data_IF_625737785175
#
_entry.id   IF_625737785175
#
_cell.length_a   1.000
_cell.length_b   1.000
_cell.length_c   1.000
_cell.angle_alpha   90.00
_cell.angle_beta   90.00
_cell.angle_gamma   90.00
#
_symmetry.space_group_name_H-M   'P 1'
#
loop_
_entity.id
_entity.type
_entity.pdbx_description
1 polymer ?
#
# COMPACT_ATOMS: atom_id res chain seq x y z
N UNK A 1 9.67 -0.82 -24.40
CA UNK A 1 8.23 -0.53 -23.88
C UNK A 1 7.45 -1.59 -24.80
N UNK A 2 7.90 -2.55 -25.56
CA UNK A 2 7.59 -3.98 -26.05
C UNK A 2 6.54 -4.55 -24.65
N UNK A 3 7.25 -5.03 -23.55
CA UNK A 3 6.90 -5.58 -22.75
C UNK A 3 5.43 -5.31 -22.07
N UNK A 4 5.12 -3.99 -22.08
CA UNK A 4 3.80 -3.79 -21.82
C UNK A 4 2.58 -3.66 -22.59
N UNK A 5 3.18 -3.62 -23.99
CA UNK A 5 1.70 -4.00 -25.03
C UNK A 5 1.92 -5.67 -24.88
N UNK A 6 2.22 -6.23 -24.44
CA UNK A 6 2.41 -7.87 -24.63
C UNK A 6 0.92 -8.30 -24.50
N UNK A 7 0.36 -9.11 -24.95
CA UNK A 7 -1.38 -9.67 -24.54
C UNK A 7 -1.85 -10.23 -23.49
N UNK A 8 -0.48 -10.97 -22.77
CA UNK A 8 -0.50 -11.81 -21.35
C UNK A 8 -0.42 -10.35 -19.94
N UNK A 9 0.39 -9.39 -20.62
CA UNK A 9 0.23 -8.42 -19.20
C UNK A 9 -0.79 -7.62 -19.88
N UNK A 10 -1.28 -7.10 -20.90
CA UNK A 10 -2.66 -6.27 -21.03
C UNK A 10 -3.82 -7.23 -20.35
N UNK A 11 -3.80 -8.74 -20.66
CA UNK A 11 -4.88 -8.98 -19.68
C UNK A 11 -4.60 -9.07 -18.35
N UNK A 12 -3.60 -9.47 -17.74
CA UNK A 12 -3.31 -10.05 -16.14
C UNK A 12 -3.05 -8.04 -15.42
N UNK A 13 -3.32 -7.06 -16.07
CA UNK A 13 -3.30 -5.37 -15.76
C UNK A 13 -4.64 -5.22 -15.94
N UNK A 14 -5.22 -5.83 -16.93
CA UNK A 14 -6.41 -5.45 -17.01
C UNK A 14 -7.79 -6.29 -15.45
N UNK A 15 -6.78 -7.57 -15.24
CA UNK A 15 -7.69 -8.32 -14.14
C UNK A 15 -7.27 -7.56 -12.72
N UNK A 16 -5.97 -6.91 -12.68
CA UNK A 16 -5.09 -6.52 -11.56
C UNK A 16 -5.66 -4.62 -11.38
N UNK A 17 -6.35 -4.01 -12.49
CA UNK A 17 -7.28 -2.78 -12.28
C UNK A 17 -8.67 -2.73 -12.08
N UNK A 18 -9.18 -4.15 -12.10
CA UNK A 18 -10.44 -4.42 -11.41
C UNK A 18 -10.11 -4.78 -10.49
N UNK A 19 -9.70 -5.51 -10.22
CA UNK A 19 -9.60 -5.87 -8.44
C UNK A 19 -8.76 -4.77 -7.48
N UNK A 20 -8.07 -4.18 -7.65
CA UNK A 20 -8.18 -2.25 -7.30
C UNK A 20 -9.29 -1.95 -7.15
N UNK A 21 -10.13 -1.77 -8.29
CA UNK A 21 -10.56 -0.81 -7.97
C UNK A 21 -12.11 -1.80 -7.18
N UNK A 22 -12.42 -2.50 -7.66
CA UNK A 22 -13.32 -3.70 -6.27
C UNK A 22 -12.83 -3.44 -4.94
N UNK A 23 -11.61 -3.89 -4.56
CA UNK A 23 -10.77 -3.37 -3.30
C UNK A 23 -11.49 -2.05 -2.71
N UNK A 24 -10.94 -0.95 -3.69
CA UNK A 24 -11.35 0.53 -3.19
C UNK A 24 -12.77 0.50 -3.03
N UNK A 25 -13.71 0.08 -3.47
CA UNK A 25 -14.89 0.69 -3.71
C UNK A 25 -15.83 0.59 -2.02
N UNK A 26 -15.19 -0.43 -1.15
CA UNK A 26 -16.43 -0.04 0.04
C UNK A 26 -15.73 1.08 0.11
N UNK A 27 -14.17 1.50 0.27
CA UNK A 27 -13.98 3.07 1.09
C UNK A 27 -14.38 3.81 0.64
N UNK A 28 -14.66 4.19 -1.12
CA UNK A 28 -15.26 5.01 -1.56
C UNK A 28 -16.41 5.39 -1.49
N UNK A 29 -17.24 4.08 -1.27
CA UNK A 29 -18.33 4.37 -0.91
C UNK A 29 -18.72 5.02 0.63
N UNK A 30 -18.18 4.27 1.67
CA UNK A 30 -18.25 4.93 2.59
C UNK A 30 -17.60 6.40 3.29
N UNK A 31 -17.19 7.48 1.81
CA UNK A 31 -16.87 8.59 1.86
C UNK A 31 -17.89 9.23 1.46
N UNK A 32 -18.87 9.70 2.10
CA UNK A 32 -19.91 10.53 1.78
C UNK A 32 -19.52 12.04 1.19
N UNK A 33 -18.76 12.58 1.68
CA UNK A 33 -18.23 14.16 1.42
C UNK A 33 -17.70 13.91 0.06
N UNK A 34 -17.64 12.96 -0.55
CA UNK A 34 -16.88 13.15 -2.16
C UNK A 34 -16.96 13.78 -3.38
N UNK A 35 -16.46 14.75 -3.66
CA UNK A 35 -16.92 15.77 -4.61
C UNK A 35 -17.22 15.22 -5.51
N UNK A 36 -17.06 13.63 -6.20
CA UNK A 36 -17.34 13.12 -7.37
C UNK A 36 -18.10 12.06 -7.24
N UNK A 37 -19.23 11.79 -8.01
CA UNK A 37 -19.69 10.29 -8.51
C UNK A 37 -18.68 9.32 -8.35
N UNK A 38 -19.13 8.36 -7.29
CA UNK A 38 -18.68 7.20 -7.07
C UNK A 38 -18.16 6.25 -8.60
N UNK A 39 -19.10 6.05 -9.50
CA UNK A 39 -18.65 5.28 -10.34
C UNK A 39 -17.34 5.79 -11.13
N UNK A 40 -17.12 8.17 -11.43
CA UNK A 40 -16.32 8.17 -12.05
C UNK A 40 -15.00 8.10 -11.07
N UNK A 41 -14.86 7.96 -9.96
CA UNK A 41 -13.47 7.66 -8.89
C UNK A 41 -13.37 6.03 -8.86
N UNK A 42 -14.38 5.44 -9.45
CA UNK A 42 -13.73 3.80 -9.55
C UNK A 42 -13.41 3.75 -10.64
N UNK A 43 -13.94 4.53 -11.87
CA UNK A 43 -12.91 4.51 -13.28
C UNK A 43 -11.75 4.93 -13.14
N UNK A 44 -11.36 6.18 -12.46
CA UNK A 44 -9.94 6.43 -12.37
C UNK A 44 -9.46 5.16 -11.72
N UNK A 45 -9.66 5.10 -10.15
CA UNK A 45 -8.82 4.18 -9.51
C UNK A 45 -8.32 2.84 -10.85
N UNK A 46 -9.84 2.34 -11.40
CA UNK A 46 -9.55 1.21 -12.16
C UNK A 46 -8.14 1.94 -13.31
N UNK A 47 -8.56 2.36 -14.39
CA UNK A 47 -7.28 3.13 -14.88
C UNK A 47 -6.25 3.49 -14.28
N UNK A 48 -5.89 3.77 -13.27
CA UNK A 48 -4.47 4.21 -12.88
C UNK A 48 -4.64 2.86 -12.08
N UNK A 49 -5.25 1.79 -11.51
CA UNK A 49 -4.93 0.64 -11.28
C UNK A 49 -4.06 -0.70 -12.46
N UNK A 50 -4.89 -0.02 -13.27
CA UNK A 50 -4.48 -0.93 -15.10
C UNK A 50 -3.14 -0.37 -14.98
N UNK A 51 -2.70 0.58 -15.24
CA UNK A 51 -1.53 1.24 -14.93
C UNK A 51 -0.62 1.01 -14.25
N UNK A 52 -1.23 0.67 -12.97
CA UNK A 52 0.56 -0.03 -12.19
C UNK A 52 0.21 -1.12 -12.17
N UNK A 53 -0.37 -2.03 -12.14
CA UNK A 53 -0.67 -3.24 -12.75
C UNK A 53 0.22 -3.55 -13.80
N UNK A 54 0.34 -2.74 -14.64
CA UNK A 54 0.75 -3.55 -15.91
C UNK A 54 2.42 -2.74 -15.77
N UNK A 55 2.74 -1.86 -15.17
CA UNK A 55 4.32 -1.85 -14.90
C UNK A 55 4.70 -2.83 -13.76
N UNK A 56 3.85 -3.61 -12.59
CA UNK A 56 4.47 -4.70 -12.28
C UNK A 56 4.39 -5.82 -12.91
N UNK A 57 3.30 -6.69 -14.15
CA UNK A 57 3.45 -7.49 -14.43
C UNK A 57 4.22 -7.81 -15.69
N UNK A 58 4.45 -6.26 -16.53
CA UNK A 58 5.37 -5.57 -17.47
C UNK A 58 6.43 -5.66 -16.90
N UNK A 59 7.14 -5.51 -15.94
CA UNK A 59 8.40 -5.26 -15.61
C UNK A 59 9.28 -5.83 -14.43
N UNK A 60 8.19 -6.05 -13.83
CA UNK A 60 8.76 -6.85 -12.40
C UNK A 60 9.26 -7.64 -12.58
N UNK A 61 9.20 -8.80 -13.22
CA UNK A 61 9.96 -10.18 -13.56
C UNK A 61 10.74 -9.99 -14.72
N UNK A 62 10.62 -9.66 -15.62
CA UNK A 62 11.98 -8.97 -16.38
C UNK A 62 13.02 -8.17 -16.35
N UNK A 63 12.83 -7.58 -15.24
CA UNK A 63 14.00 -6.74 -14.37
C UNK A 63 14.81 -7.20 -13.19
N UNK A 64 14.16 -7.91 -12.52
CA UNK A 64 14.48 -8.77 -11.17
C UNK A 64 14.48 -9.70 -11.34
N UNK A 65 13.99 -10.90 -12.24
CA UNK A 65 14.09 -12.01 -12.07
C UNK A 65 13.88 -12.77 -11.24
N UNK A 66 12.30 -11.85 -10.68
CA UNK A 66 11.52 -12.55 -9.59
C UNK A 66 10.15 -12.58 -9.96
N UNK A 67 9.32 -13.78 -9.60
CA UNK A 67 7.89 -13.34 -9.77
C UNK A 67 6.99 -12.62 -9.09
N UNK A 68 5.90 -11.67 -9.39
CA UNK A 68 5.32 -11.03 -8.75
C UNK A 68 4.64 -11.96 -7.19
N UNK A 69 4.29 -13.09 -7.76
CA UNK A 69 4.14 -13.97 -6.81
C UNK A 69 4.50 -14.82 -6.49
N UNK A 70 5.10 -15.05 -4.67
CA UNK A 70 5.68 -16.20 -4.69
C UNK A 70 5.53 -17.21 -3.73
N UNK A 71 5.37 -18.19 -4.29
CA UNK A 71 4.87 -19.37 -3.18
C UNK A 71 5.54 -19.16 -1.43
N UNK A 72 4.37 -18.86 -0.50
CA UNK A 72 4.75 -18.30 1.06
C UNK A 72 5.22 -19.60 1.47
N UNK A 73 6.82 -19.14 1.96
CA UNK A 73 7.36 -20.27 2.91
C UNK A 73 6.87 -19.71 4.04
N UNK A 74 6.30 -21.23 4.75
CA UNK A 74 5.75 -21.24 6.59
C UNK A 74 6.73 -20.04 7.58
N UNK A 75 7.64 -20.79 7.55
CA UNK A 75 9.12 -20.14 8.40
C UNK A 75 8.90 -18.42 8.27
N UNK A 76 8.90 -17.82 7.16
CA UNK A 76 8.95 -16.45 6.74
C UNK A 76 7.76 -15.63 6.79
N UNK A 77 6.24 -16.50 6.82
CA UNK A 77 5.13 -16.37 6.75
C UNK A 77 4.63 -16.16 8.41
N UNK A 78 5.67 -17.03 9.14
CA UNK A 78 5.19 -17.18 10.28
C UNK A 78 6.51 -15.76 11.49
N UNK A 79 7.68 -15.90 10.95
CA UNK A 79 8.82 -14.53 11.66
C UNK A 79 7.52 -13.33 10.93
N UNK A 80 7.10 -12.82 9.97
CA UNK A 80 6.59 -11.73 9.41
C UNK A 80 5.41 -11.51 10.31
N UNK A 81 4.05 -12.45 10.62
CA UNK A 81 3.32 -12.45 11.46
C UNK A 81 3.22 -11.88 12.46
N UNK A 82 4.52 -12.56 13.12
CA UNK A 82 5.16 -12.19 14.49
C UNK A 82 5.76 -10.53 14.34
N UNK A 83 6.43 -10.47 13.67
CA UNK A 83 6.88 -8.93 13.30
C UNK A 83 5.52 -8.21 12.85
N UNK A 84 4.83 -8.26 12.57
CA UNK A 84 3.48 -7.36 12.05
C UNK A 84 2.73 -6.85 13.64
N UNK A 85 2.75 -7.83 13.57
CA UNK A 85 2.12 -7.92 15.46
C UNK A 85 2.92 -7.12 16.46
N UNK A 86 4.30 -7.32 16.52
CA UNK A 86 4.82 -6.35 17.17
C UNK A 86 5.00 -4.92 16.87
N UNK A 87 4.65 -4.28 15.20
CA UNK A 87 4.81 -3.32 15.00
C UNK A 87 3.46 -2.79 14.86
N UNK A 88 1.96 -4.03 15.51
CA UNK A 88 0.98 -3.12 15.29
C UNK A 88 0.73 -2.91 16.84
N UNK A 89 1.30 -3.58 18.03
CA UNK A 89 1.34 -3.36 19.29
C UNK A 89 2.01 -1.88 19.46
N UNK A 90 3.16 -1.71 19.07
CA UNK A 90 3.83 -0.29 19.03
C UNK A 90 3.29 0.90 17.92
N UNK A 91 2.55 0.94 16.90
CA UNK A 91 1.76 1.91 16.52
C UNK A 91 0.12 2.11 17.42
N UNK A 92 -0.45 0.57 17.85
CA UNK A 92 -1.78 0.81 19.16
C UNK A 92 -1.16 1.54 20.43
N UNK A 93 0.11 1.49 20.85
CA UNK A 93 0.54 2.16 22.01
C UNK A 93 1.37 3.32 22.29
N UNK A 94 1.92 3.55 21.15
CA UNK A 94 2.92 5.09 20.79
C UNK A 94 2.57 5.53 19.73
N UNK A 95 1.65 5.32 18.45
CA UNK A 95 1.63 6.02 17.43
C UNK A 95 -0.34 6.71 17.45
N UNK A 96 -1.07 5.95 17.58
CA UNK A 96 -2.57 6.01 17.80
C UNK A 96 -3.23 6.67 18.76
N UNK A 97 -2.30 6.67 19.87
CA UNK A 97 -2.54 7.60 20.69
C UNK A 97 -2.53 9.44 20.65
N UNK A 98 -1.23 9.20 19.88
CA UNK A 98 -0.91 10.74 19.64
C UNK A 98 -1.72 10.94 18.66
N UNK A 99 -2.02 10.09 16.97
CA UNK A 99 -2.82 10.73 15.93
C UNK A 99 -4.26 10.65 16.13
N UNK A 100 -4.88 9.89 17.12
CA UNK A 100 -6.50 10.26 16.85
C UNK A 100 -6.80 10.99 17.54
N UNK A 101 -6.01 12.21 18.37
CA UNK A 101 -7.27 13.22 19.04
C UNK A 101 -6.77 14.22 17.64
N UNK A 102 -5.69 14.08 16.90
CA UNK A 102 -5.24 15.67 16.15
C UNK A 102 -5.85 14.83 14.31
N UNK A 103 -6.16 13.68 14.24
CA UNK A 103 -7.02 13.29 12.96
C UNK A 103 -7.80 12.12 13.41
N UNK A 104 -9.22 12.36 14.07
CA UNK A 104 -10.05 11.22 14.09
C UNK A 104 -10.53 10.59 12.79
N UNK A 105 -10.55 11.47 11.61
CA UNK A 105 -11.04 10.56 10.57
C UNK A 105 -10.29 9.65 9.88
N UNK A 106 -8.91 9.35 10.52
CA UNK A 106 -8.22 8.23 9.96
C UNK A 106 -8.14 6.96 10.39
N UNK A 107 -8.86 7.03 11.31
CA UNK A 107 -9.30 5.97 12.15
C UNK A 107 -10.26 5.30 12.04
N UNK A 108 -10.72 3.92 11.78
CA UNK A 108 -11.85 3.04 11.34
C UNK A 108 -12.71 3.70 12.84
N UNK A 109 -14.27 3.67 12.44
CA UNK A 109 -15.09 3.88 13.54
C UNK A 109 -15.53 2.43 13.33
N UNK A 110 -16.11 1.73 12.59
CA UNK A 110 -16.85 0.42 12.52
C UNK A 110 -16.16 -0.62 11.71
N UNK A 111 -16.72 -1.61 11.79
CA UNK A 111 -16.24 -3.03 11.20
C UNK A 111 -16.64 -2.68 9.64
N UNK A 112 -17.29 -2.31 9.07
CA UNK A 112 -17.14 -2.04 7.59
C UNK A 112 -16.21 -1.16 7.42
N UNK A 113 -15.70 -0.13 8.09
CA UNK A 113 -14.80 1.08 7.90
C UNK A 113 -13.37 0.19 8.28
N UNK A 114 -13.45 -0.38 8.93
CA UNK A 114 -12.01 -1.10 9.19
C UNK A 114 -11.97 -2.27 7.90
N UNK A 115 -12.81 -3.37 7.43
CA UNK A 115 -12.58 -3.63 6.41
C UNK A 115 -12.77 -3.44 4.94
N UNK A 116 -12.94 -2.03 5.03
CA UNK A 116 -12.65 -1.27 3.82
C UNK A 116 -11.20 -0.55 3.89
N UNK A 117 -10.27 0.19 4.75
CA UNK A 117 -9.56 0.48 4.99
C UNK A 117 -8.05 -0.85 4.52
N UNK A 118 -8.60 -2.16 4.92
CA UNK A 118 -7.63 -3.27 4.73
C UNK A 118 -7.77 -3.25 3.27
N UNK A 119 -8.99 -3.83 2.57
CA UNK A 119 -9.02 -3.71 0.98
C UNK A 119 -8.69 -3.04 0.47
N UNK A 120 -8.74 -1.60 1.07
CA UNK A 120 -7.91 -0.23 0.04
C UNK A 120 -6.67 -0.39 0.25
N UNK A 121 -5.86 -0.66 1.30
CA UNK A 121 -3.94 -1.15 1.56
C UNK A 121 -3.74 -2.01 0.57
N UNK A 122 -4.63 -3.11 0.55
CA UNK A 122 -3.87 -3.99 -0.24
C UNK A 122 -4.44 -3.68 -1.64
N UNK A 123 -5.46 -3.35 -2.45
CA UNK A 123 -5.94 -2.92 -3.70
C UNK A 123 -5.17 -1.93 -4.35
N UNK A 124 -4.72 -0.87 -3.60
CA UNK A 124 -4.14 0.39 -4.23
C UNK A 124 -2.70 0.72 -3.36
N UNK A 125 -2.93 0.57 -2.35
CA UNK A 125 -2.07 1.01 -1.56
C UNK A 125 -0.62 0.64 -1.73
N UNK A 126 -0.64 -0.76 -2.00
CA UNK A 126 0.77 -1.63 -1.67
C UNK A 126 1.28 -1.11 -3.37
N UNK A 127 0.40 -1.49 -4.32
CA UNK A 127 0.33 -1.34 -5.27
C UNK A 127 1.11 -0.12 -6.24
N UNK A 128 0.79 1.32 -5.61
CA UNK A 128 0.98 2.42 -5.20
C UNK A 128 2.16 3.00 -4.96
N UNK A 129 2.30 2.17 -3.50
CA UNK A 129 3.66 2.91 -2.58
C UNK A 129 4.66 1.87 -2.60
N UNK A 130 4.72 0.75 -3.05
CA UNK A 130 5.56 -0.43 -3.56
C UNK A 130 5.25 -1.07 -4.66
N UNK A 131 4.85 -1.58 -5.55
CA UNK A 131 4.78 -2.34 -6.37
C UNK A 131 5.12 -2.39 -7.23
N UNK A 132 4.65 -1.19 -7.98
CA UNK A 132 4.70 0.14 -9.28
C UNK A 132 5.97 0.62 -9.15
N UNK A 133 6.58 1.78 -8.11
CA UNK A 133 7.00 2.17 -8.10
C UNK A 133 8.78 1.32 -8.23
N UNK A 134 9.03 0.58 -7.40
CA UNK A 134 9.88 -0.65 -7.60
C UNK A 134 9.93 -1.19 -8.52
N UNK A 135 9.12 -1.73 -9.66
CA UNK A 135 9.22 -2.52 -10.50
C UNK A 135 9.53 -0.68 -11.64
N UNK A 136 9.14 0.28 -11.79
CA UNK A 136 9.64 1.54 -12.52
C UNK A 136 11.12 1.98 -12.30
N UNK A 137 11.74 1.59 -10.96
CA UNK A 137 12.94 2.46 -10.65
C UNK A 137 13.75 1.40 -10.74
N UNK A 138 13.28 -0.15 -10.79
CA UNK A 138 14.15 -1.22 -11.30
C UNK A 138 14.34 -1.19 -12.60
N UNK A 139 13.73 -0.54 -13.82
CA UNK A 139 13.68 -0.58 -15.06
C UNK A 139 14.12 1.11 -15.62
N UNK A 140 14.30 1.44 -14.39
CA UNK A 140 15.25 3.05 -14.71
C UNK A 140 16.51 2.62 -14.42
N UNK A 141 16.77 2.17 -13.09
CA UNK A 141 18.29 2.04 -12.47
C UNK A 141 19.37 0.57 -12.57
N UNK A 142 18.28 -0.34 -12.74
CA UNK A 142 18.68 -1.95 -13.29
C UNK A 142 19.43 -2.34 -11.84
N UNK A 143 19.17 -1.50 -10.61
CA UNK A 143 19.95 -1.57 -9.53
C UNK A 143 18.57 -2.26 -8.40
N UNK A 144 18.61 -2.92 -7.26
CA UNK A 144 17.83 -3.45 -6.60
C UNK A 144 17.68 -1.80 -5.39
N UNK A 145 18.47 -1.68 -4.85
CA UNK A 145 18.96 -0.80 -3.63
C UNK A 145 18.13 0.33 -4.14
N UNK A 146 19.08 0.59 -5.40
CA UNK A 146 18.26 2.35 -6.08
C UNK A 146 16.80 1.75 -6.05
N UNK A 147 16.34 1.25 -6.47
CA UNK A 147 14.80 0.62 -6.80
C UNK A 147 13.93 0.74 -5.36
N UNK A 148 14.82 0.04 -4.43
CA UNK A 148 14.28 0.46 -2.83
C UNK A 148 14.35 1.72 -2.73
N UNK A 149 15.58 2.28 -2.00
CA UNK A 149 15.27 4.11 -2.25
C UNK A 149 14.38 4.59 -3.09
N UNK A 150 14.35 4.76 -4.30
CA UNK A 150 13.16 5.54 -5.26
C UNK A 150 11.79 5.10 -4.40
N UNK A 151 11.71 3.73 -4.08
CA UNK A 151 10.34 3.34 -3.94
C UNK A 151 9.95 3.59 -2.48
N UNK A 152 11.05 4.28 -1.45
CA UNK A 152 10.70 4.18 -0.27
C UNK A 152 10.37 6.07 -0.07
N UNK A 153 11.38 6.60 -1.13
CA UNK A 153 11.06 7.89 -1.59
C UNK A 153 9.49 8.18 -1.82
N UNK A 154 9.10 7.59 -2.75
CA UNK A 154 8.05 7.75 -3.17
C UNK A 154 6.83 7.42 -2.12
N UNK A 155 6.97 6.86 -1.27
CA UNK A 155 6.11 6.23 -0.47
C UNK A 155 6.60 7.96 0.51
N UNK A 156 7.33 8.25 1.27
CA UNK A 156 7.60 9.52 1.92
C UNK A 156 7.26 11.03 1.29
N UNK A 157 7.32 11.07 0.21
CA UNK A 157 6.66 11.87 -0.72
C UNK A 157 4.83 12.09 -0.67
N UNK A 158 4.02 10.98 -0.86
CA UNK A 158 2.69 10.66 -0.95
C UNK A 158 2.09 10.94 0.50
N UNK A 159 3.71 10.15 1.41
CA UNK A 159 2.54 10.50 2.87
C UNK A 159 2.88 12.40 3.33
N UNK A 160 3.87 12.88 2.62
CA UNK A 160 4.49 13.90 2.75
C UNK A 160 2.95 15.22 2.19
N UNK A 161 2.57 14.88 1.20
CA UNK A 161 1.26 15.63 0.53
C UNK A 161 0.10 15.32 1.13
N UNK A 162 -0.01 13.74 1.43
CA UNK A 162 -1.30 13.70 1.98
C UNK A 162 -1.56 14.25 3.60
N UNK A 163 -0.72 14.55 4.22
CA UNK A 163 0.03 15.17 5.53
C UNK A 163 -0.38 17.00 5.39
N UNK A 164 -0.08 17.52 4.11
CA UNK A 164 -0.34 19.25 3.80
C UNK A 164 -1.65 19.01 3.47
N UNK A 165 -2.34 18.01 2.64
CA UNK A 165 -3.81 18.19 1.83
C UNK A 165 -4.57 18.31 3.14
N UNK A 166 -4.46 18.21 4.87
CA UNK A 166 -5.57 17.98 5.74
C UNK A 166 -5.23 19.09 6.79
N UNK A 167 -6.35 19.70 6.73
CA UNK A 167 -6.36 20.75 8.10
C UNK A 167 -7.40 20.28 9.58
N UNK A 168 -6.06 20.53 10.72
CA UNK A 168 -5.25 21.44 11.01
C UNK A 168 -3.97 20.76 10.51
N UNK A 169 -2.90 21.70 10.42
CA UNK A 169 -1.58 20.78 9.91
C UNK A 169 -0.95 20.29 11.31
N UNK A 170 -0.17 19.14 11.00
CA UNK A 170 0.65 18.06 12.02
C UNK A 170 1.72 18.99 12.78
N UNK A 171 2.05 19.04 14.17
CA UNK A 171 2.84 19.66 14.68
C UNK A 171 4.45 19.01 13.91
N UNK A 172 5.52 19.33 13.43
CA UNK A 172 6.56 19.30 12.66
C UNK A 172 7.09 18.30 13.37
N UNK A 173 7.40 17.94 14.86
CA UNK A 173 7.55 16.50 15.63
C UNK A 173 6.55 15.76 14.90
N UNK A 174 5.54 15.65 14.66
CA UNK A 174 4.33 14.44 14.78
C UNK A 174 4.60 14.43 12.98
N UNK A 175 4.70 15.15 12.01
CA UNK A 175 4.60 14.77 11.12
C UNK A 175 6.56 14.16 10.63
N UNK A 176 7.68 15.08 11.52
CA UNK A 176 8.64 14.39 11.49
C UNK A 176 8.29 12.29 11.83
N UNK A 177 7.44 12.42 12.64
CA UNK A 177 7.27 10.48 12.86
C UNK A 177 6.95 10.18 12.17
N UNK A 178 5.66 10.49 11.71
CA UNK A 178 4.73 9.91 10.76
C UNK A 178 5.89 9.82 9.22
N UNK A 179 6.54 10.64 8.95
CA UNK A 179 7.13 10.46 7.69
C UNK A 179 8.54 9.50 8.11
N UNK A 180 9.28 9.04 8.98
CA UNK A 180 9.76 8.14 9.53
C UNK A 180 9.10 7.01 9.52
N UNK A 181 8.13 7.04 10.39
CA UNK A 181 7.23 5.20 10.28
C UNK A 181 7.08 5.15 8.96
N UNK A 182 6.66 6.55 7.81
CA UNK A 182 6.59 5.87 6.75
C UNK A 182 7.47 5.25 5.31
N UNK A 183 9.09 6.06 5.45
CA UNK A 183 10.64 5.38 5.53
C UNK A 183 9.93 4.17 5.85
N UNK A 184 10.39 3.81 7.23
CA UNK A 184 10.77 2.43 7.90
C UNK A 184 9.36 1.23 7.12
N UNK A 185 8.09 1.97 7.17
CA UNK A 185 7.55 1.23 6.70
C UNK A 185 7.39 0.48 5.17
N UNK A 186 7.92 1.55 4.38
CA UNK A 186 8.37 1.05 2.73
C UNK A 186 9.85 0.47 3.40
N UNK A 187 10.16 0.70 3.34
CA UNK A 187 11.73 -0.11 3.43
C UNK A 187 11.38 -1.76 3.86
N UNK A 188 10.41 -1.68 4.97
CA UNK A 188 9.77 -3.11 4.92
C UNK A 188 8.96 -3.71 4.21
N UNK A 189 8.62 -2.89 3.24
CA UNK A 189 7.13 -3.40 2.07
C UNK A 189 8.08 -3.89 1.53
N UNK A 190 9.17 -2.68 0.84
CA UNK A 190 9.95 -3.33 0.00
C UNK A 190 11.19 -4.33 0.08
N UNK A 191 11.44 -4.83 1.27
CA UNK A 191 11.90 -6.03 1.63
C UNK A 191 11.18 -7.13 1.79
N UNK A 192 9.86 -7.29 2.28
CA UNK A 192 8.95 -8.58 1.79
C UNK A 192 8.48 -8.26 0.70
N UNK A 193 8.60 -7.55 0.29
CA UNK A 193 8.09 -7.98 -1.63
C UNK A 193 9.51 -8.36 -2.16
N UNK A 194 10.10 -8.03 -2.12
CA UNK A 194 11.38 -8.85 -2.76
C UNK A 194 11.76 -10.23 -2.15
N UNK A 195 11.12 -10.61 -0.51
CA UNK A 195 11.48 -12.00 0.08
C UNK A 195 10.37 -12.96 -0.61
N UNK A 196 9.58 -12.29 -0.18
CA UNK A 196 7.75 -13.34 -0.35
C UNK A 196 6.86 -12.92 -1.32
N UNK A 197 7.04 -11.39 -2.18
CA UNK A 197 6.23 -11.40 -3.33
C UNK A 197 4.94 -10.19 -2.57
N UNK A 198 4.07 -10.18 -3.71
CA UNK A 198 2.96 -9.31 -3.39
C UNK A 198 1.81 -10.03 -2.18
N UNK A 199 1.98 -11.17 -2.06
CA UNK A 199 0.83 -11.71 -1.02
C UNK A 199 1.17 -11.71 0.56
N UNK A 200 2.84 -11.75 0.49
CA UNK A 200 3.66 -11.05 2.07
C UNK A 200 3.28 -9.42 2.35
N UNK A 201 3.25 -9.06 1.54
CA UNK A 201 3.28 -7.20 1.98
C UNK A 201 1.57 -7.28 2.12
N UNK A 202 0.68 -8.11 1.40
CA UNK A 202 -0.70 -7.57 1.74
C UNK A 202 -1.01 -8.39 2.78
N UNK A 203 -0.58 -9.70 3.10
CA UNK A 203 -0.64 -9.99 5.10
C UNK A 203 0.19 -9.01 5.50
N UNK A 204 0.95 -8.48 5.71
CA UNK A 204 1.61 -7.60 6.63
C UNK A 204 0.86 -6.23 6.52
N UNK A 205 0.53 -5.85 5.68
CA UNK A 205 -0.60 -4.97 5.44
C UNK A 205 -2.39 -4.80 6.76
N UNK A 206 -2.67 -6.29 6.19
CA UNK A 206 -3.45 -6.82 7.11
C UNK A 206 -3.62 -7.34 8.29
N UNK A 207 -2.42 -7.34 9.09
CA UNK A 207 -2.26 -7.98 10.22
C UNK A 207 -1.56 -6.73 11.37
N UNK A 208 -0.84 -5.33 10.77
CA UNK A 208 -1.11 -4.50 10.68
C UNK A 208 -2.05 -3.68 11.17
N UNK A 209 -3.32 -3.45 10.45
CA UNK A 209 -4.87 -2.93 10.39
C UNK A 209 -5.43 -3.74 11.29
N UNK A 210 -5.27 -5.09 11.93
CA UNK A 210 -5.74 -5.98 12.49
C UNK A 210 -5.94 -5.07 13.86
N UNK A 211 -4.95 -4.39 14.32
CA UNK A 211 -5.21 -3.69 15.55
C UNK A 211 -6.35 -3.57 15.88
N UNK A 212 -6.88 -2.51 14.59
CA UNK A 212 -8.17 -1.86 15.36
C UNK A 212 -9.22 -2.89 15.27
N UNK A 213 -9.31 -3.99 15.61
CA UNK A 213 -10.22 -5.19 15.96
C UNK A 213 -10.60 -4.63 16.67
N UNK A 214 -10.02 -5.00 18.00
CA UNK A 214 -10.06 -4.79 19.74
C UNK A 214 -11.22 -3.21 20.03
N UNK A 215 -10.83 -2.00 19.35
CA UNK A 215 -11.39 -1.12 19.32
C UNK A 215 -12.96 -1.20 18.59
N UNK A 216 -13.40 -1.64 17.55
CA UNK A 216 -14.45 -2.28 16.95
C UNK A 216 -15.46 -2.83 17.47
N UNK A 217 -14.81 -3.63 18.33
CA UNK A 217 -15.68 -4.85 18.83
C UNK A 217 -16.68 -4.67 19.86
#
# INVERSE_FOLDING_TARGET
MRSLAKPAVLRASLCGGVFTALACWPRLALWFERPDALSFLLAVVFVCGFFLWNFVFGWHGQYSGRPVFVKLEPKLWAAVTVAAIVVALAKLFFTDPVLRPLRPDDFPKDLPSLAASILFGIGLTSSLLVFAPFALFMRLTGREQWSAGGTILVGVFVAFVAAGSKQPPLPAHVLAGVLAGWAAGGAWGVWLYLRGGAGLVWWWLTVIQARHLAEVL
#
